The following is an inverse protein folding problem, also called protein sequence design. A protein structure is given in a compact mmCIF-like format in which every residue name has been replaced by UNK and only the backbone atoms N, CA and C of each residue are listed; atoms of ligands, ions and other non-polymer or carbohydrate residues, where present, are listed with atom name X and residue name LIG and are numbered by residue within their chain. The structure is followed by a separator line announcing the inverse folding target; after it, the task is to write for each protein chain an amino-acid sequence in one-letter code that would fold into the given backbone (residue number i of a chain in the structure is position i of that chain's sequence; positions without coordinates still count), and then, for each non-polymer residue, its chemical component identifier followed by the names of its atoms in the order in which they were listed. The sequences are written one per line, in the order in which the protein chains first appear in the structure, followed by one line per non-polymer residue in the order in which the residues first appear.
data_IF_300031310924
#
_entry.id   IF_300031310924
#
_cell.length_a   1.000
_cell.length_b   1.000
_cell.length_c   1.000
_cell.angle_alpha   90.00
_cell.angle_beta   90.00
_cell.angle_gamma   90.00
#
_symmetry.space_group_name_H-M   'P 1'
#
loop_
_entity.id
_entity.type
_entity.pdbx_description
1 polymer ?
#
# COMPACT_ATOMS: atom_id res chain seq x y z
N UNK A 1 -17.55 0.63 5.68
CA UNK A 1 -17.04 2.12 5.89
C UNK A 1 -15.61 2.56 5.04
N UNK A 2 -15.07 3.50 4.61
CA UNK A 2 -13.59 3.81 3.96
C UNK A 2 -13.34 4.63 4.57
N UNK A 3 -11.77 4.70 4.93
CA UNK A 3 -11.34 5.56 5.58
C UNK A 3 -9.78 6.42 4.77
N UNK A 4 -9.13 7.26 4.61
CA UNK A 4 -7.95 7.72 4.18
C UNK A 4 -7.09 8.42 5.55
N UNK A 5 -6.11 7.53 5.72
CA UNK A 5 -5.50 8.27 6.43
C UNK A 5 -3.58 8.06 6.58
N UNK A 6 -2.53 8.39 7.39
CA UNK A 6 -1.27 8.73 7.29
C UNK A 6 -1.06 7.73 8.03
N UNK A 7 -0.73 6.49 7.45
CA UNK A 7 0.40 5.28 8.62
C UNK A 7 1.31 5.76 8.70
N UNK A 8 2.11 4.91 10.12
CA UNK A 8 2.95 4.89 10.57
C UNK A 8 3.29 3.94 11.59
N UNK A 9 4.47 3.15 11.32
CA UNK A 9 5.54 2.02 11.56
C UNK A 9 6.80 2.13 11.80
N UNK A 10 7.38 1.83 12.87
CA UNK A 10 8.88 1.55 13.03
C UNK A 10 9.43 0.67 12.63
N UNK A 11 9.23 -0.75 11.78
CA UNK A 11 9.84 -1.63 11.27
C UNK A 11 11.19 -1.67 11.41
N UNK A 12 11.54 -2.03 13.29
CA UNK A 12 12.42 -2.23 13.62
C UNK A 12 13.44 -3.94 13.75
N UNK A 13 11.76 -5.03 13.33
CA UNK A 13 12.61 -6.28 13.51
C UNK A 13 12.54 -6.82 12.40
N UNK A 14 11.96 -6.40 10.74
CA UNK A 14 11.29 -6.73 9.52
C UNK A 14 11.97 -6.50 8.47
N UNK A 15 12.79 -6.95 7.51
CA UNK A 15 12.97 -6.87 6.44
C UNK A 15 14.04 -5.50 6.37
N UNK A 16 15.51 -6.24 5.79
CA UNK A 16 16.44 -4.69 6.06
C UNK A 16 16.35 -4.24 4.23
N UNK A 17 15.25 -3.25 4.18
CA UNK A 17 14.98 -2.83 2.92
C UNK A 17 15.32 -0.76 3.45
N UNK A 18 16.71 -0.94 3.17
CA UNK A 18 17.62 1.07 3.38
C UNK A 18 17.01 1.50 2.31
N UNK A 19 16.62 1.72 1.36
CA UNK A 19 16.30 2.04 0.43
C UNK A 19 15.02 1.68 -0.68
N UNK A 20 14.16 2.82 -0.85
CA UNK A 20 13.03 2.51 -1.66
C UNK A 20 12.02 2.55 -1.29
N UNK A 21 10.57 2.20 -1.73
CA UNK A 21 9.59 2.24 -0.75
C UNK A 21 9.16 1.24 -0.30
N UNK A 22 9.71 -0.09 -0.46
CA UNK A 22 8.76 -1.15 -0.51
C UNK A 22 8.59 -1.15 1.60
N UNK A 23 9.28 -0.55 2.33
CA UNK A 23 9.33 -1.22 3.65
C UNK A 23 10.19 0.74 4.42
N UNK A 24 8.69 1.62 4.54
CA UNK A 24 8.86 3.04 4.87
C UNK A 24 8.13 3.16 6.12
N UNK A 25 8.95 3.97 7.17
CA UNK A 25 7.95 4.73 8.17
C UNK A 25 6.84 5.22 8.51
N UNK A 26 6.48 5.85 7.23
CA UNK A 26 5.18 6.58 6.72
C UNK A 26 4.79 6.41 5.36
N UNK A 27 3.23 6.26 5.37
CA UNK A 27 3.01 6.07 3.98
C UNK A 27 1.10 6.34 4.46
N UNK A 28 0.28 6.11 3.09
CA UNK A 28 -1.16 6.79 2.71
C UNK A 28 -1.68 5.40 2.19
N UNK A 29 -2.34 5.44 3.25
CA UNK A 29 -3.29 3.88 3.13
C UNK A 29 -4.75 4.27 3.05
N UNK A 30 -5.88 3.27 2.09
CA UNK A 30 -6.82 3.97 2.04
C UNK A 30 -7.37 2.43 2.91
N UNK A 31 -8.06 2.10 3.61
CA UNK A 31 -8.77 1.39 4.49
C UNK A 31 -10.32 0.96 4.20
N UNK A 32 -10.26 -0.29 4.25
CA UNK A 32 -11.92 -0.99 4.33
C UNK A 32 -12.40 -1.67 5.54
N UNK A 33 -13.63 -1.36 6.16
CA UNK A 33 -13.32 -1.42 7.58
C UNK A 33 -14.95 -1.95 7.61
N UNK A 34 -15.60 -3.49 7.90
CA UNK A 34 -16.83 -4.03 7.55
C UNK A 34 -16.96 -4.27 9.44
N UNK A 35 -18.18 -3.80 9.90
CA UNK A 35 -18.70 -3.99 11.22
C UNK A 35 -20.35 -4.98 10.40
N UNK A 36 -20.31 -6.37 10.75
CA UNK A 36 -21.48 -7.01 10.29
C UNK A 36 -21.80 -7.72 11.52
N UNK A 37 -23.26 -8.42 11.05
CA UNK A 37 -24.39 -9.33 12.39
C UNK A 37 -23.34 -10.69 12.60
N UNK A 38 -23.79 -10.59 13.58
CA UNK A 38 -22.80 -12.53 14.24
C UNK A 38 -23.12 -13.35 13.22
N UNK A 39 -22.13 -14.33 12.99
CA UNK A 39 -22.22 -15.22 12.13
C UNK A 39 -21.03 -15.39 11.09
N UNK A 40 -20.62 -16.79 10.80
CA UNK A 40 -19.58 -16.66 9.72
C UNK A 40 -20.04 -16.53 8.42
N UNK A 41 -21.25 -16.59 8.27
CA UNK A 41 -22.02 -16.41 6.51
C UNK A 41 -21.74 -14.78 6.14
N UNK A 42 -22.46 -14.24 6.90
CA UNK A 42 -22.21 -12.28 6.90
C UNK A 42 -20.81 -11.99 6.87
N UNK A 43 -20.44 -12.43 7.68
CA UNK A 43 -18.30 -12.20 7.93
C UNK A 43 -17.86 -12.55 6.60
N UNK A 44 -17.71 -13.66 6.25
CA UNK A 44 -17.08 -14.54 5.11
C UNK A 44 -17.68 -13.88 3.63
N UNK A 45 -18.99 -13.84 3.49
CA UNK A 45 -19.57 -12.64 2.40
C UNK A 45 -18.65 -11.56 2.39
N UNK A 46 -18.45 -10.92 3.74
CA UNK A 46 -18.29 -9.39 3.63
C UNK A 46 -16.99 -9.40 3.48
N UNK A 47 -15.81 -10.60 3.44
CA UNK A 47 -14.61 -10.80 3.58
C UNK A 47 -14.76 -11.04 1.87
N UNK A 48 -15.57 -11.67 0.81
CA UNK A 48 -15.40 -11.96 -0.06
C UNK A 48 -15.38 -11.10 -1.25
N UNK A 49 -16.41 -9.85 -0.34
CA UNK A 49 -16.68 -8.48 -1.29
C UNK A 49 -15.65 -7.70 -1.14
N UNK A 50 -14.91 -7.88 -0.05
CA UNK A 50 -14.19 -6.94 -0.07
C UNK A 50 -12.43 -7.39 -0.75
N UNK A 51 -12.24 -8.80 -1.29
CA UNK A 51 -11.62 -9.06 -1.50
C UNK A 51 -12.03 -9.20 -3.22
N UNK A 52 -13.07 -8.90 -3.44
CA UNK A 52 -13.09 -8.41 -4.96
C UNK A 52 -13.35 -7.36 -5.46
N UNK A 53 -13.37 -6.58 -4.49
CA UNK A 53 -13.17 -4.95 -4.63
C UNK A 53 -11.88 -4.76 -4.94
N UNK A 54 -10.58 -5.40 -4.11
CA UNK A 54 -9.31 -5.69 -4.20
C UNK A 54 -8.68 -5.88 -5.96
N UNK A 55 -9.37 -7.12 -6.21
CA UNK A 55 -9.17 -7.60 -7.07
C UNK A 55 -9.32 -6.91 -8.65
N UNK A 56 -10.60 -6.10 -8.24
CA UNK A 56 -11.24 -4.98 -9.22
C UNK A 56 -10.01 -3.79 -9.45
N UNK A 57 -9.82 -2.81 -8.17
CA UNK A 57 -9.06 -1.81 -8.16
C UNK A 57 -7.93 -2.31 -8.89
N UNK A 58 -7.30 -3.55 -8.41
CA UNK A 58 -5.85 -3.97 -8.94
C UNK A 58 -5.88 -4.08 -10.65
N UNK A 59 -7.03 -4.64 -11.11
CA UNK A 59 -7.69 -4.74 -12.18
C UNK A 59 -7.47 -3.61 -13.22
N UNK A 60 -8.08 -2.86 -12.64
CA UNK A 60 -8.66 -1.78 -13.57
C UNK A 60 -7.02 -0.84 -13.14
N UNK A 61 -6.03 -0.87 -12.43
CA UNK A 61 -4.47 -0.07 -12.39
C UNK A 61 -3.64 -0.86 -13.41
N UNK A 62 -4.14 -2.10 -14.13
CA UNK A 62 -3.83 -3.07 -15.46
C UNK A 62 -2.10 -3.92 -14.41
N UNK A 63 -2.42 -3.75 -13.48
CA UNK A 63 -1.09 -4.58 -12.34
C UNK A 63 -1.50 -6.27 -12.64
N UNK A 64 -0.48 -6.98 -13.14
CA UNK A 64 -0.47 -8.15 -12.34
C UNK A 64 -0.63 -8.42 -11.40
N UNK A 65 -1.05 -9.47 -11.03
CA UNK A 65 -1.17 -9.88 -9.58
C UNK A 65 -1.28 -11.47 -9.18
N UNK A 66 -1.28 -11.91 -7.91
CA UNK A 66 -1.75 -13.38 -7.52
C UNK A 66 -2.27 -12.93 -6.01
N UNK A 67 -3.72 -13.41 -5.95
CA UNK A 67 -4.40 -13.29 -4.66
C UNK A 67 -3.77 -15.22 -4.07
N UNK A 68 -3.49 -14.81 -2.30
CA UNK A 68 -2.67 -16.08 -1.67
C UNK A 68 -3.83 -16.20 -0.73
N UNK A 69 -3.92 -17.68 -0.37
CA UNK A 69 -4.96 -17.37 0.84
C UNK A 69 -3.69 -17.96 2.06
N UNK A 70 -3.74 -17.04 3.24
CA UNK A 70 -2.71 -17.26 4.04
C UNK A 70 -2.79 -18.82 4.86
N UNK A 71 -1.29 -19.01 5.34
CA UNK A 71 -1.52 -20.03 6.00
C UNK A 71 -1.47 -19.38 7.29
N UNK A 72 -1.85 -20.90 8.12
CA UNK A 72 -2.20 -20.46 10.10
C UNK A 72 -1.17 -20.14 10.60
N UNK A 73 0.30 -19.88 10.13
CA UNK A 73 1.32 -19.05 10.84
C UNK A 73 1.02 -17.66 10.49
N UNK A 74 0.87 -17.22 9.19
CA UNK A 74 0.55 -16.10 9.10
C UNK A 74 -0.54 -15.08 9.10
N UNK A 75 -1.71 -15.74 10.12
CA UNK A 75 -3.18 -15.25 9.89
C UNK A 75 -2.95 -13.61 11.21
N UNK A 76 -2.11 -14.51 12.44
CA UNK A 76 -1.52 -13.52 13.71
C UNK A 76 -2.00 -13.69 14.27
N UNK A 77 -2.91 -13.03 15.41
CA UNK A 77 -3.59 -12.98 16.53
C UNK A 77 -4.94 -12.65 16.54
N UNK A 78 -5.66 -11.81 15.69
CA UNK A 78 -6.31 -11.57 15.47
C UNK A 78 -7.71 -12.00 14.21
N UNK A 79 -6.70 -12.74 13.28
CA UNK A 79 -7.56 -12.59 11.93
C UNK A 79 -7.42 -14.82 12.08
N UNK A 80 -9.39 -15.35 11.63
CA UNK A 80 -9.84 -16.06 11.67
C UNK A 80 -9.63 -16.91 10.41
N UNK A 81 -9.55 -15.77 9.21
CA UNK A 81 -9.04 -16.19 7.73
C UNK A 81 -8.50 -14.68 7.12
N UNK A 82 -7.54 -14.96 6.10
CA UNK A 82 -6.75 -13.98 5.74
C UNK A 82 -6.26 -14.02 4.00
N UNK A 83 -7.11 -13.01 3.38
CA UNK A 83 -6.50 -13.47 1.76
C UNK A 83 -4.98 -11.92 1.81
N UNK A 84 -4.05 -11.94 1.26
CA UNK A 84 -3.39 -11.49 0.70
C UNK A 84 -3.39 -11.11 -0.83
N UNK A 85 -3.09 -9.95 -1.49
CA UNK A 85 -2.66 -9.96 -3.10
C UNK A 85 -1.41 -9.15 -3.20
N UNK A 86 -0.56 -10.10 -4.05
CA UNK A 86 1.05 -9.55 -3.86
C UNK A 86 0.80 -8.75 -5.79
N UNK A 87 1.63 -7.77 -5.61
CA UNK A 87 1.56 -7.60 -7.84
C UNK A 87 3.03 -7.90 -7.94
N UNK A 88 2.93 -8.15 -9.11
CA UNK A 88 4.31 -8.46 -9.85
C UNK A 88 5.13 -6.77 -10.06
N UNK A 89 6.31 -6.75 -9.21
CA UNK A 89 7.23 -5.67 -9.53
C UNK A 89 8.75 -5.86 -10.41
N UNK A 90 8.53 -5.78 -11.53
CA UNK A 90 9.46 -5.69 -12.65
C UNK A 90 11.14 -6.12 -12.20
N UNK A 91 10.94 -4.72 -11.49
CA UNK A 91 12.35 -3.98 -11.75
C UNK A 91 13.02 -4.60 -9.81
N UNK A 92 11.71 -5.08 -9.37
CA UNK A 92 12.26 -5.83 -8.10
C UNK A 92 12.26 -7.43 -8.33
N UNK A 93 12.23 -7.81 -9.64
CA UNK A 93 11.92 -9.10 -9.93
C UNK A 93 11.45 -10.25 -8.89
N UNK A 94 10.24 -9.51 -8.65
CA UNK A 94 9.42 -10.60 -7.35
C UNK A 94 8.18 -10.28 -7.50
N UNK A 95 7.26 -11.01 -6.68
CA UNK A 95 5.59 -10.43 -6.33
C UNK A 95 6.33 -9.76 -5.26
N UNK A 96 5.23 -8.45 -4.64
CA UNK A 96 5.79 -7.91 -3.04
C UNK A 96 4.10 -8.07 -3.00
N UNK A 97 3.52 -8.14 -1.50
CA UNK A 97 2.20 -8.15 -1.09
C UNK A 97 1.61 -6.66 -1.18
N UNK A 98 0.65 -6.21 -1.54
CA UNK A 98 -0.07 -4.78 -1.69
C UNK A 98 -0.92 -4.72 -1.52
N UNK A 99 -1.29 -5.61 -1.14
CA UNK A 99 -2.73 -5.88 0.38
C UNK A 99 -3.18 -6.53 1.02
N UNK A 100 -3.94 -6.73 2.20
CA UNK A 100 -4.47 -7.85 2.65
C UNK A 100 -5.88 -7.33 3.43
N UNK A 101 -6.96 -8.44 3.41
CA UNK A 101 -7.75 -8.62 3.95
C UNK A 101 -8.41 -9.99 4.98
N UNK A 102 -8.97 -9.41 5.72
CA UNK A 102 -9.13 -9.85 7.40
C UNK A 102 -10.34 -10.71 7.94
N UNK A 103 -10.85 -11.35 8.31
CA UNK A 103 -12.00 -11.88 8.75
C UNK A 103 -11.39 -11.83 10.36
N UNK A 104 -11.97 -11.08 11.35
CA UNK A 104 -11.37 -11.55 12.60
C UNK A 104 -12.99 -11.93 13.65
N UNK A 105 -14.18 -12.02 12.86
CA UNK A 105 -15.09 -12.79 13.63
C UNK A 105 -16.05 -11.75 14.71
N UNK A 106 -15.95 -12.48 15.90
CA UNK A 106 -16.10 -11.38 17.03
C UNK A 106 -14.52 -11.29 17.58
N UNK A 107 -13.27 -11.37 17.48
CA UNK A 107 -12.60 -11.18 18.29
C UNK A 107 -11.98 -10.16 18.81
N UNK A 108 -12.07 -8.99 17.81
CA UNK A 108 -11.64 -7.86 18.30
C UNK A 108 -13.23 -6.99 19.13
N UNK A 109 -13.96 -7.06 18.39
CA UNK A 109 -15.47 -6.83 18.39
C UNK A 109 -15.64 -7.53 20.35
N UNK A 110 -15.32 -8.76 21.01
CA UNK A 110 -15.35 -8.87 22.47
C UNK A 110 -14.26 -8.32 23.44
N UNK A 111 -13.07 -7.50 22.33
CA UNK A 111 -12.10 -6.99 23.40
C UNK A 111 -12.18 -5.50 23.24
N UNK A 112 -13.27 -4.85 22.37
CA UNK A 112 -13.83 -3.43 22.28
C UNK A 112 -15.04 -3.03 22.92
N UNK A 113 -15.71 -4.16 22.75
CA UNK A 113 -17.51 -4.06 23.27
C UNK A 113 -18.44 -3.44 22.14
N UNK A 114 -18.16 -4.21 20.90
CA UNK A 114 -18.48 -3.58 19.44
C UNK A 114 -19.49 -4.47 19.11
N UNK A 115 -20.99 -3.92 19.55
CA UNK A 115 -21.78 -4.84 20.03
C UNK A 115 -23.11 -4.16 18.61
N UNK A 116 -24.25 -5.06 18.29
CA UNK A 116 -25.41 -4.76 17.74
C UNK A 116 -26.73 -5.15 18.37
N UNK A 117 -27.61 -4.62 18.33
CA UNK A 117 -29.04 -5.06 19.19
C UNK A 117 -30.04 -5.67 17.96
N UNK A 118 -30.12 -6.79 18.40
CA UNK A 118 -31.03 -7.43 17.53
C UNK A 118 -32.33 -7.39 17.44
N UNK A 119 -33.44 -7.44 16.47
CA UNK A 119 -34.38 -7.46 16.34
C UNK A 119 -35.38 -7.71 17.59
N UNK A 120 -34.76 -8.65 18.42
CA UNK A 120 -35.27 -9.46 20.05
C UNK A 120 -34.96 -7.92 20.92
N UNK A 121 -34.36 -7.33 20.98
CA UNK A 121 -33.37 -6.16 22.18
C UNK A 121 -32.05 -6.80 22.76
N UNK A 122 -32.50 -8.14 22.30
CA UNK A 122 -30.49 -8.59 22.60
C UNK A 122 -29.55 -8.16 22.27
N UNK A 123 -28.70 -7.39 22.64
CA UNK A 123 -27.26 -7.05 22.56
C UNK A 123 -26.61 -8.25 22.74
N UNK A 124 -25.58 -8.47 21.03
CA UNK A 124 -25.09 -9.35 20.41
C UNK A 124 -23.51 -8.97 19.72
N UNK A 125 -22.56 -9.71 19.93
CA UNK A 125 -20.75 -9.02 19.71
C UNK A 125 -20.97 -9.34 17.94
N UNK A 126 -20.65 -7.81 17.56
CA UNK A 126 -20.53 -8.05 16.25
C UNK A 126 -19.63 -9.18 15.28
N UNK A 127 -19.32 -9.19 14.17
CA UNK A 127 -18.27 -9.54 13.07
C UNK A 127 -17.65 -8.29 12.76
N UNK A 128 -16.43 -8.39 12.86
CA UNK A 128 -15.11 -7.07 11.86
C UNK A 128 -14.34 -8.02 10.77
N UNK A 129 -14.49 -7.13 10.29
CA UNK A 129 -13.71 -7.57 8.95
C UNK A 129 -13.05 -6.20 8.26
N UNK A 130 -11.76 -6.36 7.83
CA UNK A 130 -11.25 -5.50 7.28
C UNK A 130 -10.28 -5.56 5.98
N UNK A 131 -9.97 -4.69 5.25
CA UNK A 131 -9.08 -5.31 3.93
C UNK A 131 -8.76 -3.66 3.56
N UNK A 132 -7.20 -3.87 3.10
CA UNK A 132 -6.90 -2.48 2.07
C UNK A 132 -7.20 -2.36 0.62
N UNK A 133 -7.72 -0.90 0.50
CA UNK A 133 -8.29 -0.63 -0.54
C UNK A 133 -6.74 -0.53 -1.95
N UNK A 134 -5.94 0.18 -0.93
CA UNK A 134 -4.73 1.00 -1.71
C UNK A 134 -3.66 1.39 -0.84
N UNK A 135 -2.38 1.06 -0.55
CA UNK A 135 -1.39 1.16 0.23
C UNK A 135 -0.41 2.27 -1.28
N UNK A 136 -0.28 2.91 -0.84
CA UNK A 136 0.70 3.91 -1.92
C UNK A 136 1.67 3.21 -2.46
N UNK A 137 2.48 3.10 -1.31
CA UNK A 137 4.67 2.83 -1.66
C UNK A 137 4.26 1.77 -2.34
N UNK A 138 3.92 0.36 -2.27
CA UNK A 138 4.35 -0.35 -3.08
C UNK A 138 3.52 -0.76 -4.53
N UNK A 139 2.29 -0.05 -4.32
CA UNK A 139 1.26 0.49 -5.33
C UNK A 139 1.98 1.21 -6.71
N UNK A 140 2.56 2.32 -6.26
CA UNK A 140 3.76 2.79 -6.71
C UNK A 140 4.59 2.09 -7.22
N UNK A 141 5.59 1.68 -6.57
CA UNK A 141 6.62 0.54 -7.08
C UNK A 141 6.03 -0.05 -8.66
N UNK A 142 5.05 -0.88 -8.27
CA UNK A 142 3.69 -1.82 -9.23
C UNK A 142 3.29 -0.97 -10.15
N UNK A 143 3.52 0.31 -9.83
CA UNK A 143 2.59 1.15 -11.48
C UNK A 143 4.41 1.34 -12.27
N UNK A 144 5.57 1.80 -11.27
CA UNK A 144 6.49 2.54 -12.25
C UNK A 144 7.02 1.46 -12.85
N UNK A 145 7.30 0.22 -12.18
CA UNK A 145 8.12 -0.39 -12.72
C UNK A 145 7.28 -1.31 -14.15
N UNK A 146 6.10 -1.54 -14.17
CA UNK A 146 5.48 -2.29 -15.21
C UNK A 146 4.98 -1.33 -15.89
N UNK A 147 4.96 0.18 -15.82
CA UNK A 147 4.33 1.18 -16.90
C UNK A 147 5.95 1.93 -17.45
N UNK A 148 7.11 1.66 -16.98
CA UNK A 148 8.18 2.05 -17.66
C UNK A 148 8.74 2.28 -19.11
N UNK A 149 8.84 2.88 -19.78
CA UNK A 149 9.68 2.85 -21.29
C UNK A 149 11.04 3.19 -21.36
N UNK A 150 11.57 2.79 -22.46
CA UNK A 150 12.86 2.85 -22.86
C UNK A 150 13.25 4.07 -22.66
N UNK A 151 13.18 5.00 -22.40
CA UNK A 151 12.91 6.37 -22.55
C UNK A 151 13.38 6.85 -21.42
N UNK A 152 12.72 6.30 -20.51
CA UNK A 152 12.79 6.76 -18.58
C UNK A 152 11.50 6.92 -18.55
N UNK A 153 11.08 7.63 -19.65
CA UNK A 153 9.22 7.71 -19.60
C UNK A 153 8.34 6.63 -18.96
N UNK A 154 7.43 6.97 -18.22
CA UNK A 154 5.82 5.88 -17.50
C UNK A 154 5.11 6.38 -17.52
N UNK A 155 4.25 5.38 -18.65
CA UNK A 155 2.98 5.39 -19.09
C UNK A 155 1.77 5.08 -17.69
N UNK A 156 0.69 6.07 -17.80
CA UNK A 156 0.06 6.54 -16.89
C UNK A 156 -1.09 5.53 -17.22
N UNK A 157 -1.37 4.71 -16.63
CA UNK A 157 -2.81 3.81 -16.46
C UNK A 157 -4.08 4.35 -16.75
N UNK A 158 -5.09 4.14 -17.42
CA UNK A 158 -6.49 4.89 -18.40
C UNK A 158 -7.20 5.69 -16.96
N UNK A 159 -7.53 4.79 -16.09
CA UNK A 159 -7.99 5.41 -14.61
C UNK A 159 -7.51 6.18 -13.59
N UNK A 160 -5.82 6.61 -14.34
CA UNK A 160 -5.20 7.56 -13.18
C UNK A 160 -4.86 8.69 -14.08
N UNK A 161 -5.71 8.85 -15.38
CA UNK A 161 -5.23 10.39 -15.87
C UNK A 161 -6.34 11.22 -15.69
N UNK A 162 -7.35 10.71 -15.60
CA UNK A 162 -8.08 12.08 -15.02
C UNK A 162 -7.08 12.98 -14.13
N UNK A 163 -6.77 12.01 -12.50
CA UNK A 163 -5.98 12.82 -12.14
C UNK A 163 -4.43 13.59 -12.50
N UNK A 164 -3.91 12.76 -12.92
CA UNK A 164 -2.40 13.27 -13.31
C UNK A 164 -2.72 14.27 -14.41
N UNK A 165 -3.78 14.14 -15.47
CA UNK A 165 -3.66 15.31 -16.05
C UNK A 165 -2.41 15.18 -17.67
N UNK A 166 -2.30 13.69 -17.46
CA UNK A 166 -1.19 13.31 -18.92
C UNK A 166 -1.39 11.61 -18.91
N UNK A 167 -1.14 10.98 -20.13
CA UNK A 167 -0.74 9.91 -20.15
C UNK A 167 0.38 9.36 -20.45
N UNK A 168 1.28 10.35 -19.51
CA UNK A 168 2.66 9.82 -19.98
C UNK A 168 3.54 10.75 -19.25
N UNK A 169 4.15 10.30 -18.06
CA UNK A 169 5.36 11.25 -16.76
C UNK A 169 6.68 10.92 -17.44
N UNK A 170 6.80 12.43 -17.68
CA UNK A 170 7.72 12.40 -18.85
C UNK A 170 9.45 13.28 -17.67
N UNK A 171 10.30 13.33 -17.83
CA UNK A 171 11.47 14.59 -17.66
C UNK A 171 10.42 15.77 -17.20
N UNK A 172 10.95 16.40 -16.15
CA UNK A 172 10.36 17.48 -15.69
C UNK A 172 10.97 18.83 -16.34
N UNK A 173 10.77 20.03 -16.27
CA UNK A 173 10.91 21.12 -16.89
C UNK A 173 11.88 21.83 -15.60
N UNK A 174 11.86 21.69 -14.62
CA UNK A 174 12.70 22.57 -13.66
C UNK A 174 13.94 21.82 -13.75
N UNK A 175 15.29 22.51 -13.13
CA UNK A 175 16.41 21.80 -12.79
C UNK A 175 16.61 21.53 -11.08
N UNK A 176 16.72 20.38 -11.44
CA UNK A 176 16.87 19.28 -9.99
C UNK A 176 17.41 19.95 -8.96
N UNK A 177 17.40 19.81 -7.76
CA UNK A 177 18.04 20.26 -6.77
C UNK A 177 19.52 20.43 -6.41
N UNK A 178 20.35 20.94 -6.46
CA UNK A 178 22.09 20.80 -6.35
C UNK A 178 22.21 20.58 -4.79
N UNK A 179 23.01 19.84 -4.86
CA UNK A 179 23.36 19.93 -2.98
C UNK A 179 24.88 20.78 -2.95
N UNK A 180 24.72 21.94 -2.13
CA UNK A 180 25.53 22.95 -1.70
C UNK A 180 26.17 22.90 -0.45
N UNK A 181 26.12 21.50 0.08
CA UNK A 181 26.57 21.17 1.59
C UNK A 181 27.92 20.95 1.30
N UNK A 182 28.89 20.77 2.70
CA UNK A 182 30.00 20.79 2.60
C UNK A 182 30.38 19.12 2.76
N UNK A 183 29.57 18.57 2.58
CA UNK A 183 29.69 16.69 2.81
C UNK A 183 29.89 16.13 1.13
N UNK A 184 30.60 16.87 0.13
CA UNK A 184 30.64 15.97 -1.32
C UNK A 184 32.49 16.84 -1.44
N UNK A 185 32.74 15.71 -2.70
CA UNK A 185 34.30 16.04 -3.16
C UNK A 185 34.21 17.48 -3.71
N UNK A 186 35.53 18.10 -2.88
CA UNK A 186 35.56 19.56 -3.39
C UNK A 186 36.62 19.46 -4.50
N UNK A 187 35.99 20.03 -6.18
CA UNK A 187 37.08 20.35 -6.96
C UNK A 187 38.30 21.07 -6.08
N UNK A 188 39.88 20.76 -6.70
CA UNK A 188 40.75 21.67 -6.33
C UNK A 188 39.82 23.09 -7.07
N UNK A 189 40.45 24.11 -6.20
CA UNK A 189 39.92 25.54 -6.53
C UNK A 189 41.78 25.67 -7.78
N UNK A 190 41.60 26.08 -8.60
CA UNK A 190 42.86 26.34 -9.60
C UNK A 190 43.62 27.68 -8.18
N UNK A 191 44.67 27.78 -8.61
CA UNK A 191 45.70 28.59 -8.06
C UNK A 191 44.80 29.95 -8.61
N UNK A 192 44.39 30.96 -8.24
CA UNK A 192 44.08 32.11 -8.37
C UNK A 192 45.14 33.06 -9.51
N UNK A 193 45.03 33.96 -9.97
CA UNK A 193 46.00 34.83 -10.86
C UNK A 193 46.80 35.68 -9.90
N UNK A 194 48.46 35.13 -9.55
CA UNK A 194 48.72 36.04 -8.60
C UNK A 194 48.38 37.42 -8.64
N UNK A 195 48.16 37.98 -7.34
CA UNK A 195 47.88 39.56 -6.95
C UNK A 195 49.08 40.01 -7.30
N UNK A 196 48.45 41.42 -8.86
CA UNK A 196 49.57 42.09 -8.97
C UNK A 196 50.45 43.45 -7.94
N UNK A 197 51.08 43.19 -8.41
CA UNK A 197 51.82 44.52 -7.86
C UNK A 197 51.69 45.44 -7.55
#
# INVERSE_FOLDING_TARGET
MVCASTCYRAETDTGKEPWGLYRVHHFTKVEMFGVTAPGLEQSSQLLDEFLSLQVEILTELGLHFRVLDMPTQELGLPAYRKFDIEAWMPGRGGYGEVTSASNCTDFQSRRLYIMFESETGELQFTHTVNATACAVPRVLIALLESNQQKDGSVLVPAVLQPYVGTDRITAPTHVPLQYIGPNQPQKPRLPGPPAAS
#
